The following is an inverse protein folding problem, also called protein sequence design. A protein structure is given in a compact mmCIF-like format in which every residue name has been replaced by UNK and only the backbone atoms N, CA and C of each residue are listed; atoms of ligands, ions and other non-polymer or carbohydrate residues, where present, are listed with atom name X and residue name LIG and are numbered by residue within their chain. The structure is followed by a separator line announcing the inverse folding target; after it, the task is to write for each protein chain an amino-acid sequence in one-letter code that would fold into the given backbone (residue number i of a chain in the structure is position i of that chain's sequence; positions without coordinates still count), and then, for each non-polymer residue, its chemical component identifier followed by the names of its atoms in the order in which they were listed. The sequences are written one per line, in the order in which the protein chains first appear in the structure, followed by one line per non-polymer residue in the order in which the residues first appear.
data_IF_149507707373
#
_entry.id   IF_149507707373
#
_cell.length_a   1.000
_cell.length_b   1.000
_cell.length_c   1.000
_cell.angle_alpha   90.00
_cell.angle_beta   90.00
_cell.angle_gamma   90.00
#
_symmetry.space_group_name_H-M   'P 1'
#
loop_
_entity.id
_entity.type
_entity.pdbx_description
1 polymer ?
#
# COMPACT_ATOMS: atom_id res chain seq x y z
N UNK A 1 -0.13 -0.57 -24.59
CA UNK A 1 0.97 -0.03 -24.68
C UNK A 1 0.78 1.30 -23.63
N UNK A 2 0.35 1.59 -23.05
CA UNK A 2 0.02 2.31 -21.52
C UNK A 2 0.63 1.04 -20.55
N UNK A 3 -0.59 0.15 -20.51
CA UNK A 3 -0.81 -1.04 -19.86
C UNK A 3 0.19 -1.74 -19.46
N UNK A 4 1.18 -1.89 -20.05
CA UNK A 4 2.59 -2.95 -19.92
C UNK A 4 3.83 -2.21 -19.08
N UNK A 5 3.37 -0.27 -18.99
CA UNK A 5 4.37 -0.06 -18.13
C UNK A 5 4.09 0.00 -16.30
N UNK A 6 2.96 -0.41 -16.51
CA UNK A 6 2.65 -0.96 -15.05
C UNK A 6 3.11 -2.27 -14.78
N UNK A 7 3.24 -3.17 -15.66
CA UNK A 7 3.72 -4.32 -15.54
C UNK A 7 2.26 -5.32 -15.16
N UNK A 8 2.63 -6.72 -14.96
CA UNK A 8 1.72 -7.78 -15.26
C UNK A 8 2.33 -8.75 -13.55
N UNK A 9 1.33 -8.92 -12.94
CA UNK A 9 1.90 -9.85 -11.76
C UNK A 9 0.97 -10.40 -11.40
N UNK A 10 1.03 -12.06 -10.19
CA UNK A 10 0.05 -12.38 -9.78
C UNK A 10 -1.33 -11.70 -9.28
N UNK A 11 -2.39 -12.04 -9.29
CA UNK A 11 -3.36 -11.16 -8.54
C UNK A 11 -3.10 -11.86 -6.94
N UNK A 12 -3.28 -10.76 -6.21
CA UNK A 12 -3.37 -10.92 -4.36
C UNK A 12 -4.65 -10.92 -4.20
N UNK A 13 -5.48 -11.64 -2.85
CA UNK A 13 -5.76 -10.98 -2.05
C UNK A 13 -5.71 -11.12 -0.73
N UNK A 14 -5.73 -9.48 -0.57
CA UNK A 14 -5.33 -9.36 0.78
C UNK A 14 -6.66 -9.84 1.65
N UNK A 15 -6.26 -10.14 2.70
CA UNK A 15 -7.40 -10.59 4.12
C UNK A 15 -7.94 -9.52 4.36
N UNK A 16 -9.20 -9.42 4.40
CA UNK A 16 -9.98 -8.05 4.65
C UNK A 16 -10.83 -8.44 6.07
N UNK A 17 -10.71 -9.64 6.69
CA UNK A 17 -11.35 -9.74 8.09
C UNK A 17 -10.71 -8.90 8.92
N UNK A 18 -11.55 -7.92 10.10
CA UNK A 18 -10.86 -7.10 11.13
C UNK A 18 -9.66 -7.65 11.74
N UNK A 19 -9.49 -8.78 12.40
CA UNK A 19 -8.68 -9.35 13.16
C UNK A 19 -7.04 -9.33 12.24
N UNK A 20 -7.32 -9.54 10.68
CA UNK A 20 -6.21 -9.46 10.03
C UNK A 20 -5.82 -8.61 9.00
N UNK A 21 -6.52 -7.90 8.83
CA UNK A 21 -6.54 -6.51 7.78
C UNK A 21 -5.36 -6.22 7.60
N UNK A 22 -4.26 -6.26 6.95
CA UNK A 22 -3.07 -6.03 6.32
C UNK A 22 -2.21 -7.08 7.00
N UNK A 23 -2.48 -8.52 7.59
CA UNK A 23 -1.36 -9.27 8.13
C UNK A 23 -1.25 -10.80 6.95
N UNK A 24 -1.47 -10.15 5.09
CA UNK A 24 -1.22 -11.64 4.57
C UNK A 24 -1.90 -11.26 3.33
N UNK A 25 -1.59 -11.12 2.48
CA UNK A 25 -1.89 -11.74 1.18
C UNK A 25 -2.12 -13.44 0.70
N UNK A 26 -2.92 -13.69 0.20
CA UNK A 26 -2.69 -15.12 -0.98
C UNK A 26 -2.95 -14.79 -1.85
N UNK A 27 -2.80 -16.03 -2.69
CA UNK A 27 -2.80 -15.79 -4.21
C UNK A 27 -4.32 -16.38 -4.58
N UNK A 28 -4.51 -15.74 -5.89
CA UNK A 28 -6.30 -15.33 -5.81
C UNK A 28 -5.84 -16.56 -7.00
N UNK A 29 -7.36 -17.96 -6.95
CA UNK A 29 -7.11 -18.71 -7.87
C UNK A 29 -8.08 -18.70 -8.79
N UNK A 30 -8.34 -19.08 -9.50
CA UNK A 30 -9.89 -18.50 -10.41
C UNK A 30 -10.87 -19.95 -10.68
N UNK A 31 -11.20 -19.88 -11.20
CA UNK A 31 -12.62 -20.98 -11.08
C UNK A 31 -12.23 -22.51 -11.75
N UNK A 32 -10.97 -22.15 -12.70
CA UNK A 32 -10.63 -23.86 -13.30
C UNK A 32 -8.93 -23.90 -12.53
N UNK A 33 -8.94 -23.76 -11.56
CA UNK A 33 -7.69 -23.83 -10.50
C UNK A 33 -6.17 -23.14 -10.95
N UNK A 34 -6.06 -22.12 -12.17
CA UNK A 34 -5.10 -21.10 -12.57
C UNK A 34 -4.98 -20.42 -11.45
N UNK A 35 -3.83 -19.89 -11.13
CA UNK A 35 -3.25 -18.71 -10.70
C UNK A 35 -3.91 -17.32 -11.47
N UNK A 36 -5.09 -16.44 -10.98
CA UNK A 36 -4.74 -15.57 -11.43
C UNK A 36 -3.88 -14.14 -11.50
N UNK A 37 -3.77 -13.02 -12.69
CA UNK A 37 -3.10 -12.29 -12.99
C UNK A 37 -3.81 -10.76 -12.67
N UNK A 38 -2.63 -9.96 -12.41
CA UNK A 38 -3.53 -8.67 -12.55
C UNK A 38 -2.32 -7.48 -12.99
N UNK A 39 -3.01 -6.69 -13.86
CA UNK A 39 -1.67 -5.52 -15.06
C UNK A 39 -2.11 -4.65 -14.87
N UNK A 40 -1.56 -3.50 -15.65
CA UNK A 40 -2.15 -2.28 -15.77
C UNK A 40 -1.73 -1.38 -14.30
N UNK A 41 -2.72 -0.45 -14.22
CA UNK A 41 -2.97 0.27 -12.77
C UNK A 41 -3.33 -0.36 -11.91
N UNK A 42 -4.50 -1.81 -11.89
CA UNK A 42 -4.29 -2.16 -10.86
C UNK A 42 -3.26 -2.91 -9.97
N UNK A 43 -2.24 -3.82 -11.12
CA UNK A 43 -0.94 -3.96 -10.66
C UNK A 43 -0.31 -2.93 -10.46
N UNK A 44 -0.02 -1.49 -10.54
CA UNK A 44 0.55 -0.32 -9.84
C UNK A 44 -0.12 -0.08 -8.41
N UNK A 45 -1.69 -0.10 -8.55
CA UNK A 45 -2.01 -0.03 -7.24
C UNK A 45 -1.56 -1.80 -6.34
N UNK A 46 -1.58 -2.72 -6.84
CA UNK A 46 -1.33 -3.33 -5.74
C UNK A 46 0.04 -3.50 -5.35
N UNK A 47 1.07 -3.35 -6.02
CA UNK A 47 2.68 -2.93 -5.84
C UNK A 47 2.81 -2.16 -4.81
N UNK A 48 2.26 -0.71 -4.76
CA UNK A 48 2.33 0.59 -4.03
C UNK A 48 2.03 -0.20 -2.79
N UNK A 49 1.01 -0.96 -2.57
CA UNK A 49 0.07 -0.68 -1.31
C UNK A 49 0.67 -2.37 -0.58
N UNK A 50 1.31 -3.67 -1.16
CA UNK A 50 2.30 -4.19 -0.68
C UNK A 50 3.58 -3.87 -0.60
N UNK A 51 4.22 -2.93 -1.27
CA UNK A 51 5.38 -1.89 -0.76
C UNK A 51 5.00 -1.14 0.77
N UNK A 52 4.04 -0.94 0.80
CA UNK A 52 3.38 -0.32 2.21
C UNK A 52 3.37 -1.29 3.08
N UNK A 53 2.72 -2.11 2.95
CA UNK A 53 2.71 -3.34 4.44
C UNK A 53 4.14 -3.97 4.28
N UNK A 54 4.84 -4.12 3.43
CA UNK A 54 6.75 -4.60 3.64
C UNK A 54 7.23 -3.36 4.74
N UNK A 55 7.87 -4.01 6.02
CA UNK A 55 8.89 -3.49 6.59
C UNK A 55 10.35 -3.02 5.84
N UNK A 56 10.57 -1.71 5.75
CA UNK A 56 11.27 -1.01 5.07
C UNK A 56 12.66 -2.05 6.12
N UNK A 57 13.64 -2.76 5.25
CA UNK A 57 14.77 -3.43 5.60
C UNK A 57 14.53 -4.90 5.24
N UNK A 58 13.17 -5.73 5.55
CA UNK A 58 12.67 -6.62 5.40
C UNK A 58 13.34 -7.81 4.74
N UNK A 59 13.74 -6.88 3.17
CA UNK A 59 14.30 -7.86 2.08
C UNK A 59 15.58 -7.68 1.64
N UNK A 60 16.34 -7.12 2.82
CA UNK A 60 17.72 -6.42 2.78
C UNK A 60 18.72 -7.82 2.20
N UNK A 61 18.25 -8.89 3.24
CA UNK A 61 19.20 -10.06 2.86
C UNK A 61 19.27 -10.50 0.85
N UNK A 62 17.73 -9.93 0.69
CA UNK A 62 17.77 -10.09 -1.26
C UNK A 62 18.42 -9.13 -1.92
N UNK A 63 18.70 -8.20 -1.06
CA UNK A 63 19.27 -6.90 -2.30
C UNK A 63 18.42 -5.75 -2.57
N UNK A 64 17.60 -5.75 -1.50
CA UNK A 64 16.41 -4.87 -1.38
C UNK A 64 16.44 -4.29 -0.04
N UNK A 65 17.20 -3.62 0.48
CA UNK A 65 17.14 -2.86 1.92
C UNK A 65 16.25 -1.56 1.76
N UNK A 66 16.12 -1.33 0.59
CA UNK A 66 15.29 0.23 1.01
C UNK A 66 14.01 -0.32 0.38
N UNK A 67 13.55 -1.28 0.03
CA UNK A 67 12.28 -1.91 -0.37
C UNK A 67 11.36 -1.50 1.17
N UNK A 68 10.17 -1.25 1.16
CA UNK A 68 9.13 -1.33 2.30
C UNK A 68 8.93 0.11 2.75
N UNK A 69 8.17 0.29 3.95
CA UNK A 69 8.12 1.32 4.57
C UNK A 69 8.27 1.45 5.65
N UNK A 70 8.05 2.61 6.89
CA UNK A 70 8.12 2.57 7.75
C UNK A 70 7.01 2.80 8.51
N UNK A 71 5.99 2.67 8.42
CA UNK A 71 4.67 2.55 8.61
C UNK A 71 4.84 1.70 9.81
N UNK A 72 5.36 0.72 9.85
CA UNK A 72 5.39 0.09 11.14
C UNK A 72 5.99 -0.13 12.33
N UNK A 73 6.86 1.09 12.49
CA UNK A 73 7.73 1.95 12.95
C UNK A 73 6.62 2.76 14.29
N UNK A 74 5.50 3.24 13.83
CA UNK A 74 3.93 3.53 14.19
C UNK A 74 3.47 2.75 14.86
N UNK A 75 3.23 1.38 15.20
CA UNK A 75 2.56 0.45 15.86
C UNK A 75 2.70 0.98 17.10
N UNK A 76 1.93 0.60 17.54
CA UNK A 76 1.86 1.18 19.23
C UNK A 76 1.78 3.42 19.74
N UNK A 77 1.77 3.40 18.35
CA UNK A 77 1.49 4.99 18.90
C UNK A 77 0.34 5.36 18.88
N UNK A 78 -0.32 6.63 19.95
CA UNK A 78 -1.34 7.15 19.69
C UNK A 78 -2.17 7.72 18.57
N UNK A 79 -3.39 7.96 17.98
CA UNK A 79 -3.46 8.17 16.74
C UNK A 79 -4.29 9.67 17.11
N UNK A 80 -3.05 10.75 17.51
CA UNK A 80 -3.10 11.62 17.02
C UNK A 80 -2.61 12.80 15.99
N UNK A 81 -2.51 13.78 15.90
CA UNK A 81 -2.53 14.67 14.54
C UNK A 81 -0.87 14.18 14.48
N UNK A 82 0.09 14.03 15.25
CA UNK A 82 1.61 14.07 14.63
C UNK A 82 1.70 12.66 14.12
N UNK A 83 0.67 11.68 15.03
CA UNK A 83 1.39 10.34 14.41
C UNK A 83 0.64 10.37 13.28
N UNK A 84 -0.41 11.38 12.81
CA UNK A 84 -0.98 11.07 11.48
C UNK A 84 0.04 11.60 10.20
N UNK A 85 0.82 13.20 11.13
CA UNK A 85 1.94 13.82 9.94
C UNK A 85 2.74 12.65 9.98
N UNK A 86 3.00 11.54 10.79
CA UNK A 86 3.79 11.02 10.69
C UNK A 86 3.49 9.57 9.25
N UNK A 87 2.30 8.76 9.43
CA UNK A 87 1.97 8.21 8.31
C UNK A 87 2.04 9.06 6.43
N UNK A 88 1.45 10.23 7.04
CA UNK A 88 1.66 10.95 5.64
C UNK A 88 3.03 11.25 5.00
N UNK A 89 4.01 11.10 6.01
CA UNK A 89 5.25 11.41 5.33
C UNK A 89 5.93 10.14 5.32
N UNK A 90 5.75 8.80 6.36
CA UNK A 90 6.43 7.77 5.39
C UNK A 90 5.72 6.81 4.34
N UNK A 91 4.57 8.02 3.90
CA UNK A 91 4.00 7.26 2.68
C UNK A 91 4.47 7.43 1.17
N UNK A 92 4.62 9.06 1.77
CA UNK A 92 5.00 9.44 0.68
C UNK A 92 6.97 9.37 0.76
N UNK A 93 7.57 8.94 1.77
CA UNK A 93 8.73 8.54 1.39
C UNK A 93 8.88 7.09 0.47
N UNK A 94 7.88 6.29 1.37
CA UNK A 94 7.74 5.00 0.27
C UNK A 94 7.15 5.01 -0.93
N UNK A 95 6.07 5.89 -1.34
CA UNK A 95 5.75 5.99 -2.61
C UNK A 95 7.10 6.84 -3.73
N UNK A 96 7.41 8.19 -3.04
CA UNK A 96 8.42 8.17 -3.90
C UNK A 96 9.13 7.75 -4.48
N UNK A 97 9.91 5.88 -3.46
CA UNK A 97 10.60 5.35 -4.20
C UNK A 97 10.13 4.12 -5.87
N UNK A 98 8.68 4.57 -5.35
CA UNK A 98 8.14 3.34 -6.37
C UNK A 98 7.90 4.37 -8.29
N UNK A 99 9.20 4.24 -9.16
CA UNK A 99 9.35 4.54 -10.68
C UNK A 99 8.21 5.21 -11.75
N UNK A 100 6.73 4.03 -10.89
CA UNK A 100 5.85 4.19 -11.93
C UNK A 100 4.70 5.08 -11.38
N UNK A 101 5.39 5.52 -10.28
CA UNK A 101 4.50 7.24 -9.72
C UNK A 101 4.83 8.36 -10.33
N UNK A 102 4.50 9.17 -11.31
CA UNK A 102 4.79 10.49 -11.03
C UNK A 102 5.32 11.16 -10.64
N UNK A 103 4.22 11.53 -10.03
CA UNK A 103 3.42 12.27 -8.88
C UNK A 103 2.73 12.19 -7.36
N UNK A 104 2.63 12.32 -6.41
CA UNK A 104 1.85 12.22 -5.69
C UNK A 104 0.81 12.98 -5.41
N UNK A 105 -0.20 13.33 -5.46
CA UNK A 105 -0.83 14.20 -5.45
C UNK A 105 -2.00 14.61 -4.35
N UNK A 106 -2.12 13.77 -3.40
CA UNK A 106 -2.10 13.72 -2.11
C UNK A 106 -2.04 12.80 -1.33
N UNK A 107 -2.15 12.94 0.10
CA UNK A 107 -1.86 11.72 1.31
C UNK A 107 -2.77 12.23 2.25
N UNK A 108 -4.05 11.57 2.58
CA UNK A 108 -5.03 11.61 3.62
C UNK A 108 -5.02 10.61 4.74
N UNK A 109 -4.72 11.10 5.60
CA UNK A 109 -4.75 10.21 6.96
C UNK A 109 -5.61 10.60 8.02
N UNK A 110 -7.08 9.71 7.85
CA UNK A 110 -8.32 10.27 8.96
C UNK A 110 -8.60 9.00 9.80
N UNK A 111 -9.07 8.81 10.66
CA UNK A 111 -9.35 7.63 11.92
C UNK A 111 -10.74 7.01 10.65
N UNK A 112 -10.47 5.20 11.43
CA UNK A 112 -10.98 4.66 10.28
C UNK A 112 -12.39 4.15 11.09
N UNK A 113 -13.57 4.65 10.74
CA UNK A 113 -14.85 4.26 11.14
C UNK A 113 -14.91 4.77 13.02
N UNK A 114 -15.46 4.21 13.48
CA UNK A 114 -15.55 4.59 14.94
C UNK A 114 -14.41 3.55 15.96
N UNK A 115 -13.13 2.99 15.12
CA UNK A 115 -11.94 2.59 15.43
C UNK A 115 -10.84 3.89 15.89
N UNK A 116 -10.41 4.10 16.62
CA UNK A 116 -9.61 4.98 17.42
C UNK A 116 -8.22 4.61 17.02
N UNK A 117 -8.14 3.58 17.03
CA UNK A 117 -6.78 3.20 16.62
C UNK A 117 -6.13 2.43 15.57
N UNK A 118 -7.20 2.49 14.69
CA UNK A 118 -7.35 2.62 13.04
C UNK A 118 -7.48 3.85 12.32
N UNK A 119 -6.39 3.90 11.14
CA UNK A 119 -6.28 5.09 10.41
C UNK A 119 -6.84 4.80 9.02
N UNK A 120 -7.64 4.99 8.13
CA UNK A 120 -7.50 5.28 6.86
C UNK A 120 -6.49 5.94 5.92
N UNK A 121 -5.58 5.38 5.10
CA UNK A 121 -4.96 6.00 3.75
C UNK A 121 -6.29 6.33 2.51
N UNK A 122 -6.54 7.58 2.33
CA UNK A 122 -6.63 8.17 1.17
C UNK A 122 -5.45 8.73 0.31
N UNK A 123 -5.28 8.02 -0.65
CA UNK A 123 -4.17 8.61 -1.68
C UNK A 123 -3.71 8.63 -2.73
N UNK A 124 -3.75 9.68 -3.23
CA UNK A 124 -4.24 9.89 -4.59
C UNK A 124 -2.65 9.95 -5.64
N UNK A 125 -2.42 9.42 -6.60
CA UNK A 125 -1.15 9.33 -7.64
C UNK A 125 -2.00 9.67 -9.01
N UNK A 126 -0.42 10.23 -9.60
CA UNK A 126 -0.51 10.28 -11.03
C UNK A 126 0.38 9.74 -11.49
N UNK A 127 -0.06 7.91 -12.12
CA UNK A 127 1.13 7.80 -12.90
C UNK A 127 2.07 7.91 -14.34
N UNK A 128 3.04 7.50 -14.25
CA UNK A 128 3.97 7.96 -15.40
C UNK A 128 3.36 8.14 -16.95
N UNK A 129 3.53 8.68 -17.67
CA UNK A 129 2.51 8.66 -19.09
C UNK A 129 1.65 8.66 -18.64
N UNK A 130 0.72 8.87 -17.55
CA UNK A 130 -0.60 8.47 -17.94
C UNK A 130 -1.47 10.40 -17.47
N UNK A 131 -2.49 10.89 -17.63
CA UNK A 131 -2.93 12.27 -17.86
C UNK A 131 -3.89 12.01 -16.61
N UNK A 132 -4.40 10.95 -16.22
CA UNK A 132 -5.74 10.37 -15.21
C UNK A 132 -4.89 9.87 -13.93
N UNK A 133 -5.01 10.66 -12.78
CA UNK A 133 -4.90 10.11 -11.34
C UNK A 133 -5.61 8.74 -11.16
N UNK A 134 -5.23 7.73 -10.25
CA UNK A 134 -5.73 6.72 -9.43
C UNK A 134 -5.82 7.24 -7.92
N UNK A 135 -6.60 6.46 -7.72
CA UNK A 135 -6.66 6.64 -5.93
C UNK A 135 -6.27 5.48 -5.24
N UNK A 136 -5.99 5.05 -4.39
CA UNK A 136 -5.66 3.96 -3.55
C UNK A 136 -6.39 4.33 -1.70
N UNK A 137 -7.42 3.59 -1.63
CA UNK A 137 -7.87 3.78 -0.18
C UNK A 137 -7.76 2.39 0.52
N UNK A 138 -7.23 2.22 1.46
CA UNK A 138 -6.75 0.99 2.62
C UNK A 138 -6.65 1.71 4.36
N UNK A 139 -7.33 0.91 5.26
CA UNK A 139 -7.05 1.09 6.83
C UNK A 139 -5.67 0.48 7.42
N UNK A 140 -5.16 0.63 7.79
CA UNK A 140 -3.63 0.75 8.37
C UNK A 140 -4.11 1.07 10.08
N UNK A 141 -3.41 -0.06 11.12
CA UNK A 141 -3.56 -0.31 12.40
C UNK A 141 -2.45 0.06 12.79
N UNK A 142 -2.69 1.10 14.09
CA UNK A 142 -1.54 1.73 15.11
C UNK A 142 -1.33 0.58 15.93
N UNK A 143 -2.62 -0.50 16.35
CA UNK A 143 -2.25 -1.25 17.61
C UNK A 143 -3.13 -2.61 16.62
N UNK A 144 -1.94 -3.82 17.32
CA UNK A 144 -2.37 -5.06 17.37
C UNK A 144 -3.30 -5.78 18.19
N UNK A 145 -5.30 -5.76 18.19
CA UNK A 145 -6.29 -6.16 18.51
C UNK A 145 -6.00 -7.91 18.87
#
# INVERSE_FOLDING_TARGET
MEEELYGRDLKLYLETREEYVGLGADLMVGREGDLQVVAGRENLGQAIMHRLLTRQGELAELGHPRYGSRLHELVGQPNNERTRDLVRLYVKECIGQEHRVREIISVKASVYGDNPHAVILDITILPIKSTVPMNLVFPYYLEVS
#
